data_IF_463015853834
#
_entry.id   IF_463015853834
#
_cell.length_a   1.000
_cell.length_b   1.000
_cell.length_c   1.000
_cell.angle_alpha   90.00
_cell.angle_beta   90.00
_cell.angle_gamma   90.00
#
_symmetry.space_group_name_H-M   'P 1'
#
loop_
_entity.id
_entity.type
_entity.pdbx_description
1 polymer ?
#
# COMPACT_ATOMS: atom_id res chain seq x y z
N UNK A 1 -67.08 4.03 52.07
CA UNK A 1 -65.83 3.42 51.11
C UNK A 1 -66.87 3.91 49.84
N UNK A 2 -65.51 4.04 48.64
CA UNK A 2 -66.12 4.71 47.51
C UNK A 2 -65.11 3.68 46.59
N UNK A 3 -65.34 3.15 45.82
CA UNK A 3 -64.98 1.98 44.90
C UNK A 3 -64.47 3.23 43.27
N UNK A 4 -63.03 3.32 43.06
CA UNK A 4 -62.90 3.93 41.83
C UNK A 4 -63.02 2.69 40.92
N UNK A 5 -63.69 2.59 39.74
CA UNK A 5 -64.01 1.26 38.56
C UNK A 5 -63.15 2.40 37.80
N UNK A 6 -61.71 2.20 37.25
CA UNK A 6 -60.88 2.44 36.19
C UNK A 6 -60.82 1.71 34.99
N UNK A 7 -61.70 2.09 34.40
CA UNK A 7 -62.09 1.39 33.18
C UNK A 7 -60.91 1.39 31.82
N UNK A 8 -60.14 0.48 32.01
CA UNK A 8 -58.92 -0.42 30.91
C UNK A 8 -59.48 -0.58 29.38
N UNK A 9 -60.62 -0.87 29.70
CA UNK A 9 -61.35 -1.49 28.23
C UNK A 9 -61.42 -0.28 27.22
N UNK A 10 -60.77 -0.23 26.44
CA UNK A 10 -60.91 -0.16 24.56
C UNK A 10 -60.79 1.49 24.23
N UNK A 11 -58.97 1.18 23.95
CA UNK A 11 -58.66 2.03 22.62
C UNK A 11 -57.36 2.14 22.41
N UNK A 12 -56.61 1.05 22.37
CA UNK A 12 -55.33 0.49 21.84
C UNK A 12 -54.98 -0.33 20.82
N UNK A 13 -55.69 -1.08 20.51
CA UNK A 13 -55.63 -2.40 19.44
C UNK A 13 -54.98 -1.78 17.95
N UNK A 14 -55.01 -0.52 17.19
CA UNK A 14 -55.14 -0.05 16.39
C UNK A 14 -53.89 0.87 16.34
N UNK A 15 -53.63 1.27 17.13
CA UNK A 15 -52.28 2.41 17.07
C UNK A 15 -51.27 1.52 16.83
N UNK A 16 -50.93 1.05 17.94
CA UNK A 16 -49.21 0.10 18.18
C UNK A 16 -49.59 -0.73 16.49
N UNK A 17 -50.01 -1.55 15.88
CA UNK A 17 -50.15 -1.70 15.20
C UNK A 17 -49.54 -0.90 13.67
N UNK A 18 -50.48 0.09 13.52
CA UNK A 18 -49.52 1.30 12.38
C UNK A 18 -48.24 1.71 13.05
N UNK A 19 -48.00 1.79 14.58
CA UNK A 19 -46.65 2.52 14.45
C UNK A 19 -45.82 1.28 14.50
N UNK A 20 -45.48 -0.21 14.64
CA UNK A 20 -45.28 -1.04 13.99
C UNK A 20 -45.32 -1.13 12.44
N UNK A 21 -45.75 -0.81 11.66
CA UNK A 21 -46.09 -0.37 10.45
C UNK A 21 -44.84 -0.08 9.86
N UNK A 22 -45.37 1.25 10.34
CA UNK A 22 -44.12 2.79 10.41
C UNK A 22 -42.75 2.24 10.90
N UNK A 23 -42.30 1.43 11.75
CA UNK A 23 -40.64 0.85 12.20
C UNK A 23 -40.60 0.53 11.30
N UNK A 24 -41.28 -1.05 10.83
CA UNK A 24 -40.60 -1.91 9.97
C UNK A 24 -40.35 -1.21 8.59
N UNK A 25 -41.26 -0.26 8.16
CA UNK A 25 -40.85 0.54 7.13
C UNK A 25 -39.82 1.35 7.30
N UNK A 26 -39.62 2.18 8.32
CA UNK A 26 -38.47 2.67 8.34
C UNK A 26 -37.35 1.64 8.41
N UNK A 27 -36.97 0.76 9.41
CA UNK A 27 -36.05 -0.56 8.95
C UNK A 27 -35.87 -0.66 7.88
N UNK A 28 -36.75 -0.96 6.78
CA UNK A 28 -36.60 -1.42 5.20
C UNK A 28 -35.78 -0.27 4.73
N UNK A 29 -36.13 1.23 4.71
CA UNK A 29 -35.59 2.23 3.97
C UNK A 29 -33.90 2.14 4.65
N UNK A 30 -33.59 2.16 5.79
CA UNK A 30 -32.49 1.69 6.51
C UNK A 30 -31.53 0.85 6.25
N UNK A 31 -32.70 -0.07 5.43
CA UNK A 31 -31.53 -1.47 5.34
C UNK A 31 -31.05 -1.13 3.72
N UNK A 32 -32.21 -0.48 2.66
CA UNK A 32 -31.87 -0.06 1.42
C UNK A 32 -30.83 0.89 1.29
N UNK A 33 -30.64 1.97 2.28
CA UNK A 33 -29.99 2.75 2.09
C UNK A 33 -28.42 2.24 2.47
N UNK A 34 -28.49 1.05 3.43
CA UNK A 34 -27.25 0.68 3.96
C UNK A 34 -26.88 -0.38 2.54
N UNK A 35 -27.56 -1.20 1.82
CA UNK A 35 -27.16 -2.04 0.78
C UNK A 35 -26.55 -0.44 -0.37
N UNK A 36 -27.29 0.65 -0.50
CA UNK A 36 -26.96 1.40 -1.45
C UNK A 36 -25.45 2.02 -1.56
N UNK A 37 -25.10 2.16 0.09
CA UNK A 37 -23.74 2.32 0.58
C UNK A 37 -22.75 1.47 -0.04
N UNK A 38 -23.46 -0.18 0.90
CA UNK A 38 -22.53 -1.42 0.32
C UNK A 38 -22.17 -0.93 -1.10
N UNK A 39 -22.83 -0.78 -2.08
CA UNK A 39 -23.01 -0.98 -3.48
C UNK A 39 -21.99 0.47 -3.74
N UNK A 40 -21.93 1.41 -3.44
CA UNK A 40 -21.24 2.50 -3.30
C UNK A 40 -19.58 2.79 -3.20
N UNK A 41 -19.58 2.22 -1.92
CA UNK A 41 -18.52 1.94 -1.13
C UNK A 41 -17.58 0.69 -2.46
N UNK A 42 -18.34 -0.37 -2.56
CA UNK A 42 -17.93 -1.29 -3.36
C UNK A 42 -17.30 -1.04 -5.10
N UNK A 43 -18.05 -0.06 -5.67
CA UNK A 43 -17.85 0.79 -6.95
C UNK A 43 -16.76 1.73 -6.72
N UNK A 44 -16.41 2.07 -5.09
CA UNK A 44 -14.96 3.40 -4.95
C UNK A 44 -13.86 1.93 -4.93
N UNK A 45 -14.16 1.24 -4.73
CA UNK A 45 -12.82 0.34 -3.85
C UNK A 45 -12.47 -0.33 -5.46
N UNK A 46 -13.69 -0.82 -6.37
CA UNK A 46 -13.11 -1.20 -7.80
C UNK A 46 -12.71 -0.52 -8.46
N UNK A 47 -13.11 1.25 -8.43
CA UNK A 47 -12.12 1.91 -9.07
C UNK A 47 -10.85 2.61 -8.76
N UNK A 48 -10.45 2.61 -7.21
CA UNK A 48 -9.47 2.72 -6.67
C UNK A 48 -8.70 1.56 -7.16
N UNK A 49 -9.13 0.43 -6.93
CA UNK A 49 -7.77 -1.28 -7.14
C UNK A 49 -7.94 -1.12 -9.01
N UNK A 50 -8.57 -0.30 -9.78
CA UNK A 50 -8.15 -0.34 -11.19
C UNK A 50 -7.58 0.69 -11.19
N UNK A 51 -7.67 1.94 -11.06
CA UNK A 51 -6.71 3.15 -10.71
C UNK A 51 -5.20 2.84 -10.45
N UNK A 52 -5.18 1.86 -9.32
CA UNK A 52 -4.02 1.63 -8.86
C UNK A 52 -3.14 0.75 -9.95
N UNK A 53 -3.87 -0.38 -10.73
CA UNK A 53 -3.57 -1.46 -11.67
C UNK A 53 -2.94 -0.55 -12.59
N UNK A 54 -3.92 0.08 -13.69
CA UNK A 54 -3.84 1.29 -14.38
C UNK A 54 -2.75 2.01 -14.38
N UNK A 55 -2.11 2.83 -12.88
CA UNK A 55 -1.14 3.49 -12.50
C UNK A 55 -0.18 2.25 -12.28
N UNK A 56 0.10 0.78 -11.68
CA UNK A 56 1.14 0.33 -11.83
C UNK A 56 1.29 -0.47 -13.47
N UNK A 57 -0.06 -0.14 -14.37
CA UNK A 57 0.64 -0.69 -15.58
C UNK A 57 1.22 0.24 -16.27
N UNK A 58 0.58 1.87 -16.41
CA UNK A 58 1.19 3.13 -16.73
C UNK A 58 2.87 3.15 -16.36
N UNK A 59 3.29 3.07 -14.67
CA UNK A 59 4.33 2.84 -13.97
C UNK A 59 5.33 1.83 -15.17
N UNK A 60 4.90 0.73 -16.14
CA UNK A 60 5.67 -0.04 -17.10
C UNK A 60 5.71 0.51 -18.73
N UNK A 61 6.74 1.00 -19.06
CA UNK A 61 7.21 1.75 -20.35
C UNK A 61 7.75 0.09 -21.00
N UNK A 62 6.90 -0.27 -21.78
CA UNK A 62 7.55 -1.18 -22.53
C UNK A 62 8.46 -1.18 -23.58
N UNK A 63 9.64 -0.85 -23.00
CA UNK A 63 10.99 -0.78 -23.59
C UNK A 63 12.41 -0.99 -22.63
N UNK A 64 13.28 -2.05 -22.65
CA UNK A 64 14.20 -2.49 -22.78
C UNK A 64 13.90 -3.55 -21.18
N UNK A 65 15.18 -4.09 -20.83
CA UNK A 65 15.28 -5.42 -20.19
C UNK A 65 16.14 -4.82 -18.39
N UNK A 66 15.46 -4.62 -17.56
CA UNK A 66 15.91 -5.01 -15.99
C UNK A 66 16.76 -3.66 -15.96
N UNK A 67 15.82 -2.32 -15.50
CA UNK A 67 16.29 -1.15 -14.72
C UNK A 67 16.21 -2.05 -13.40
N UNK A 68 17.68 -1.39 -12.86
CA UNK A 68 17.99 -2.37 -11.22
C UNK A 68 17.04 -1.11 -10.70
N UNK A 69 16.03 -1.53 -9.74
CA UNK A 69 15.34 -1.28 -8.41
C UNK A 69 16.43 -0.42 -7.70
N UNK A 70 16.55 0.86 -7.60
CA UNK A 70 17.99 1.74 -6.91
C UNK A 70 18.12 0.90 -5.41
N UNK A 71 19.01 0.67 -5.91
CA UNK A 71 19.73 0.09 -4.24
C UNK A 71 19.91 1.06 -3.21
N UNK A 72 18.73 0.60 -1.90
CA UNK A 72 18.36 1.70 -1.08
C UNK A 72 19.66 2.05 -0.63
N UNK A 73 19.80 3.98 -0.02
CA UNK A 73 20.91 4.26 0.05
C UNK A 73 21.17 4.46 1.93
N UNK A 74 22.31 3.58 1.93
CA UNK A 74 23.03 3.58 3.36
C UNK A 74 21.71 3.91 4.68
N UNK A 75 21.34 5.25 4.14
CA UNK A 75 20.75 5.86 4.90
C UNK A 75 19.17 5.50 5.10
N UNK A 76 18.80 5.11 4.03
CA UNK A 76 16.90 4.80 3.58
C UNK A 76 17.31 3.23 4.16
N UNK A 77 18.34 2.59 4.08
CA UNK A 77 18.51 1.41 4.70
C UNK A 77 18.25 1.05 6.45
N UNK A 78 19.19 2.04 6.57
CA UNK A 78 19.67 2.50 8.21
C UNK A 78 17.82 3.22 8.82
N UNK A 79 17.12 4.09 7.94
CA UNK A 79 15.40 4.48 8.28
C UNK A 79 14.51 3.05 8.75
N UNK A 80 15.08 2.04 7.52
CA UNK A 80 14.16 0.56 7.20
C UNK A 80 14.41 -0.18 8.94
N UNK A 81 15.23 -0.34 8.78
CA UNK A 81 15.76 -0.74 10.12
C UNK A 81 15.53 -0.70 11.42
N UNK A 82 16.00 0.89 11.55
CA UNK A 82 15.12 1.03 12.74
C UNK A 82 13.24 1.08 12.75
N UNK A 83 12.54 1.39 11.77
CA UNK A 83 11.58 1.27 11.29
C UNK A 83 11.04 0.21 12.11
N UNK A 84 12.01 -0.64 11.47
CA UNK A 84 11.63 -2.62 11.55
C UNK A 84 11.72 -2.93 13.35
N UNK A 85 12.93 -1.84 13.99
CA UNK A 85 13.36 -1.95 15.49
C UNK A 85 11.65 -1.75 16.12
N UNK A 86 11.76 -0.34 15.71
CA UNK A 86 10.44 -0.08 16.14
C UNK A 86 8.97 -0.99 16.71
N UNK A 87 8.59 -1.19 15.19
CA UNK A 87 7.83 -2.24 15.30
C UNK A 87 7.59 -3.65 16.12
N UNK A 88 9.19 -4.06 16.30
CA UNK A 88 8.98 -4.99 17.00
C UNK A 88 9.03 -5.22 18.54
N UNK A 89 9.29 -3.80 18.47
CA UNK A 89 9.46 -3.28 19.91
C UNK A 89 8.04 -3.15 20.74
N UNK A 90 7.48 -2.45 19.59
CA UNK A 90 6.13 -2.26 19.93
C UNK A 90 5.21 -3.77 20.21
N UNK A 91 5.21 -4.41 18.99
CA UNK A 91 4.84 -6.28 18.88
C UNK A 91 5.25 -6.43 20.60
N UNK A 92 6.48 -6.30 21.25
CA UNK A 92 6.54 -6.81 22.54
C UNK A 92 5.54 -6.98 23.51
N UNK A 93 6.11 -5.15 23.25
CA UNK A 93 4.55 -4.17 24.62
C UNK A 93 3.46 -4.52 24.46
N UNK A 94 3.12 -5.01 23.46
CA UNK A 94 1.61 -5.35 22.87
C UNK A 94 1.40 -6.71 24.10
N UNK A 95 2.01 -7.60 23.30
CA UNK A 95 1.91 -9.43 23.69
C UNK A 95 2.27 -9.11 25.52
N UNK A 96 2.94 -8.61 25.94
CA UNK A 96 2.91 -8.02 27.64
C UNK A 96 1.32 -7.64 28.01
N UNK A 97 1.12 -6.30 27.28
CA UNK A 97 -0.17 -6.09 27.78
C UNK A 97 -1.38 -6.90 27.59
N UNK A 98 -1.39 -7.70 26.64
CA UNK A 98 -2.46 -8.72 25.91
C UNK A 98 -2.33 -10.14 27.38
N UNK A 99 -1.06 -10.11 27.80
CA UNK A 99 -0.98 -11.32 29.04
C UNK A 99 -1.35 -10.78 30.66
N UNK A 100 -0.87 -9.62 30.59
CA UNK A 100 -1.80 -8.88 31.80
C UNK A 100 -3.57 -8.80 31.49
N UNK A 101 -4.08 -8.62 30.74
CA UNK A 101 -5.39 -8.54 30.40
C UNK A 101 -5.97 -9.83 30.52
N UNK A 102 -4.94 -10.70 29.99
CA UNK A 102 -5.85 -12.31 30.24
C UNK A 102 -5.39 -12.74 31.57
N UNK A 103 -4.09 -12.14 32.46
CA UNK A 103 -4.05 -12.45 33.80
C UNK A 103 -5.10 -11.91 34.86
N UNK A 104 -6.03 -10.98 34.40
CA UNK A 104 -7.03 -9.62 34.69
C UNK A 104 -8.16 -10.35 34.69
N UNK A 105 -8.12 -10.94 33.33
CA UNK A 105 -9.54 -11.71 33.38
C UNK A 105 -10.04 -12.96 34.01
N UNK A 106 -8.81 -13.63 33.56
CA UNK A 106 -8.38 -15.07 34.96
C UNK A 106 -9.01 -14.87 36.19
N UNK A 107 -8.73 -13.64 37.12
CA UNK A 107 -9.26 -13.29 38.47
C UNK A 107 -10.54 -12.85 38.55
N UNK A 108 -10.85 -11.96 37.23
CA UNK A 108 -12.78 -11.73 37.59
C UNK A 108 -12.83 -13.46 37.72
N UNK A 109 -14.04 -14.01 38.59
CA UNK A 109 -14.38 -14.72 38.43
C UNK A 109 -16.12 -14.81 38.06
N UNK A 110 -16.30 -15.21 37.28
CA UNK A 110 -18.26 -15.70 36.80
C UNK A 110 -18.60 -15.61 38.33
N UNK A 111 -19.82 -14.78 38.46
CA UNK A 111 -20.72 -14.37 39.02
C UNK A 111 -22.16 -13.66 38.64
N UNK A 112 -23.06 -14.02 39.29
CA UNK A 112 -24.43 -13.19 38.58
C UNK A 112 -24.35 -11.56 38.97
N UNK A 113 -23.31 -11.14 40.02
CA UNK A 113 -23.24 -9.70 39.75
C UNK A 113 -23.02 -9.04 38.81
N UNK A 114 -24.14 -7.93 38.26
CA UNK A 114 -23.96 -7.64 36.68
C UNK A 114 -22.50 -6.58 36.43
N UNK A 115 -22.07 -5.87 37.22
CA UNK A 115 -20.98 -5.20 37.16
C UNK A 115 -19.59 -6.23 37.31
N UNK A 116 -19.51 -7.10 37.60
CA UNK A 116 -18.54 -8.21 37.15
C UNK A 116 -18.57 -8.79 36.20
N UNK A 117 -19.68 -9.09 35.47
CA UNK A 117 -20.29 -9.25 34.02
C UNK A 117 -19.86 -8.40 33.13
N UNK A 118 -19.62 -6.96 33.52
CA UNK A 118 -19.91 -6.25 32.42
C UNK A 118 -17.81 -5.76 32.80
N UNK A 119 -16.98 -6.01 33.96
CA UNK A 119 -15.58 -5.97 33.79
C UNK A 119 -15.01 -7.22 32.68
N UNK A 120 -15.55 -7.81 32.66
CA UNK A 120 -15.11 -9.18 32.06
C UNK A 120 -15.53 -8.87 30.62
N UNK A 121 -16.60 -8.71 30.15
CA UNK A 121 -16.80 -8.41 28.75
C UNK A 121 -15.87 -7.44 28.29
N UNK A 122 -15.46 -6.60 29.36
CA UNK A 122 -14.60 -5.18 28.85
C UNK A 122 -13.34 -5.34 28.63
N UNK A 123 -12.68 -6.50 29.69
CA UNK A 123 -11.54 -7.23 29.26
C UNK A 123 -11.35 -8.10 28.22
N UNK A 124 -12.50 -8.52 27.50
CA UNK A 124 -12.53 -9.70 26.58
C UNK A 124 -12.51 -8.75 25.59
N UNK A 125 -13.02 -7.85 25.30
CA UNK A 125 -13.20 -7.09 24.23
C UNK A 125 -11.60 -6.08 23.85
N UNK A 126 -11.13 -5.58 25.15
CA UNK A 126 -9.83 -5.33 25.39
C UNK A 126 -8.85 -6.37 24.93
N UNK A 127 -8.83 -7.70 25.30
CA UNK A 127 -7.64 -8.77 24.28
C UNK A 127 -7.96 -9.00 23.11
N UNK A 128 -9.81 -8.85 22.39
CA UNK A 128 -9.84 -9.27 21.03
C UNK A 128 -8.75 -7.93 20.68
N UNK A 129 -9.36 -6.57 20.65
CA UNK A 129 -8.38 -5.17 19.95
C UNK A 129 -7.03 -5.66 20.36
N UNK A 130 -6.35 -6.26 21.28
CA UNK A 130 -5.01 -6.09 21.36
C UNK A 130 -4.88 -7.39 20.33
N UNK A 131 -5.23 -8.35 20.03
CA UNK A 131 -4.97 -9.74 19.54
C UNK A 131 -5.05 -8.79 17.53
N UNK A 132 -6.36 -7.85 17.31
CA UNK A 132 -6.05 -7.30 16.49
C UNK A 132 -5.18 -6.39 15.94
N UNK A 133 -4.68 -5.69 16.76
CA UNK A 133 -3.16 -4.77 16.62
C UNK A 133 -1.99 -5.22 16.04
N UNK A 134 -1.65 -6.98 17.52
CA UNK A 134 -0.97 -7.54 17.02
C UNK A 134 -0.88 -8.54 15.66
N UNK A 135 -1.69 -8.82 15.09
CA UNK A 135 -1.87 -9.11 13.75
C UNK A 135 -1.52 -8.19 12.77
N UNK A 136 -1.97 -7.08 13.06
CA UNK A 136 -1.77 -5.85 12.13
C UNK A 136 0.10 -5.23 12.10
N UNK A 137 0.05 -5.21 13.12
CA UNK A 137 1.51 -4.75 13.53
C UNK A 137 3.05 -6.41 13.08
N UNK A 138 2.11 -7.46 13.28
CA UNK A 138 3.05 -8.25 12.57
C UNK A 138 3.00 -8.67 11.08
N UNK A 139 1.98 -8.03 10.36
CA UNK A 139 1.71 -7.87 8.92
C UNK A 139 2.85 -6.76 8.57
N UNK A 140 3.00 -5.45 9.19
CA UNK A 140 4.11 -4.55 8.99
C UNK A 140 5.21 -5.05 9.11
N UNK A 141 5.72 -6.00 10.08
CA UNK A 141 6.80 -6.25 10.67
C UNK A 141 7.22 -7.41 9.77
N UNK A 142 6.39 -8.13 8.39
CA UNK A 142 6.89 -8.96 7.54
C UNK A 142 7.35 -8.28 6.28
N UNK A 143 6.33 -7.46 6.34
CA UNK A 143 6.53 -6.49 5.04
C UNK A 143 7.53 -5.39 5.16
N UNK A 144 7.86 -5.09 6.16
CA UNK A 144 9.63 -4.59 6.25
C UNK A 144 10.44 -5.34 6.37
N UNK A 145 10.63 -6.89 7.04
CA UNK A 145 11.71 -7.42 6.54
C UNK A 145 11.99 -7.99 5.08
N UNK A 146 10.66 -8.46 4.25
CA UNK A 146 10.78 -8.71 3.05
C UNK A 146 11.55 -7.49 2.43
N UNK A 147 11.15 -5.99 2.57
CA UNK A 147 11.61 -4.91 1.71
C UNK A 147 12.94 -4.84 2.05
N UNK A 148 13.81 -5.14 3.32
CA UNK A 148 15.04 -5.04 3.88
C UNK A 148 16.03 -6.68 3.09
N UNK A 149 14.99 -7.57 2.98
CA UNK A 149 15.97 -8.56 2.29
C UNK A 149 15.53 -8.47 0.65
N UNK A 150 14.94 -7.98 0.20
CA UNK A 150 14.83 -7.35 -1.19
C UNK A 150 16.13 -6.73 -1.24
N UNK A 151 15.97 -5.24 -0.70
CA UNK A 151 17.65 -4.88 -1.05
C UNK A 151 18.68 -4.99 -0.38
N UNK A 152 18.89 -6.22 -0.02
CA UNK A 152 19.86 -6.75 0.24
C UNK A 152 20.58 -7.99 -1.05
N UNK A 153 19.28 -8.92 -1.29
CA UNK A 153 19.83 -9.35 -2.70
C UNK A 153 19.69 -8.40 -3.66
N UNK A 154 19.11 -7.35 -3.79
CA UNK A 154 19.59 -6.30 -5.08
C UNK A 154 21.19 -5.52 -4.94
N UNK A 155 21.59 -5.61 -3.76
CA UNK A 155 22.81 -5.65 -3.48
C UNK A 155 23.77 -5.90 -3.50
N UNK A 156 23.76 -7.94 -3.21
CA UNK A 156 24.60 -8.75 -3.83
C UNK A 156 24.58 -8.85 -5.08
N UNK A 157 23.47 -9.15 -5.75
CA UNK A 157 23.33 -9.10 -7.33
C UNK A 157 24.72 -8.15 -8.05
N UNK A 158 24.05 -6.99 -7.84
CA UNK A 158 24.89 -5.71 -8.02
C UNK A 158 26.14 -5.71 -8.03
N UNK A 159 26.72 -6.14 -6.80
CA UNK A 159 28.06 -6.39 -6.16
C UNK A 159 29.04 -8.03 -7.16
N UNK A 160 27.75 -8.76 -7.44
CA UNK A 160 28.36 -9.71 -8.05
C UNK A 160 28.45 -9.60 -9.82
N UNK A 161 27.33 -9.02 -10.06
CA UNK A 161 27.15 -8.33 -11.26
C UNK A 161 28.27 -7.06 -11.83
N UNK A 162 28.96 -6.01 -10.97
CA UNK A 162 30.79 -5.82 -11.22
C UNK A 162 31.51 -6.34 -10.82
N UNK A 163 31.42 -7.70 -10.12
CA UNK A 163 32.79 -8.42 -10.62
C UNK A 163 32.87 -9.33 -11.31
N UNK A 164 32.02 -9.52 -12.21
CA UNK A 164 32.10 -10.68 -13.10
C UNK A 164 32.00 -9.64 -14.59
N UNK A 165 32.60 -8.33 -14.42
CA UNK A 165 33.53 -7.71 -15.67
C UNK A 165 34.76 -8.02 -15.80
N UNK A 166 35.65 -8.92 -16.98
CA UNK A 166 36.40 -8.81 -17.13
C UNK A 166 37.19 -7.64 -17.16
N UNK A 167 38.26 -7.35 -16.23
CA UNK A 167 39.31 -6.57 -16.21
C UNK A 167 40.15 -6.08 -17.47
N UNK A 168 39.64 -5.26 -18.32
CA UNK A 168 40.07 -4.35 -19.75
C UNK A 168 40.68 -3.27 -18.80
N UNK A 169 42.04 -3.58 -18.85
CA UNK A 169 42.91 -2.81 -18.64
C UNK A 169 43.38 -1.62 -19.31
N UNK A 170 43.40 -0.01 -19.26
CA UNK A 170 43.76 0.76 -20.69
C UNK A 170 45.24 0.29 -20.87
N UNK A 171 45.19 0.18 -22.35
CA UNK A 171 46.58 0.08 -23.19
C UNK A 171 46.89 1.23 -23.25
N UNK A 172 47.80 2.00 -22.40
CA UNK A 172 48.61 3.13 -22.97
C UNK A 172 50.05 2.42 -23.80
N UNK A 173 49.72 2.83 -24.57
CA UNK A 173 51.47 2.74 -25.74
C UNK A 173 51.36 4.11 -26.38
N UNK A 174 52.85 4.33 -26.14
CA UNK A 174 53.31 5.70 -26.13
C UNK A 174 54.43 5.58 -27.15
N UNK A 175 54.77 5.28 -28.53
CA UNK A 175 56.09 5.35 -29.11
C UNK A 175 55.90 6.70 -30.26
N UNK A 176 57.00 7.00 -30.72
CA UNK A 176 57.42 8.31 -31.05
C UNK A 176 56.93 8.49 -33.01
N UNK A 177 56.38 9.47 -33.37
CA UNK A 177 56.50 9.98 -34.60
C UNK A 177 57.84 9.77 -35.69
N UNK A 178 58.08 9.94 -36.62
CA UNK A 178 58.23 10.79 -37.25
C UNK A 178 57.72 10.91 -38.87
N UNK A 179 58.24 11.91 -39.66
CA UNK A 179 57.63 12.32 -41.08
C UNK A 179 58.49 11.87 -42.33
N UNK A 180 57.48 11.91 -43.23
CA UNK A 180 57.16 12.96 -44.05
C UNK A 180 56.39 12.06 -45.64
N UNK A 181 55.52 12.28 -46.49
CA UNK A 181 56.08 12.86 -47.13
C UNK A 181 54.39 13.24 -48.27
N UNK A 182 53.64 14.37 -48.42
CA UNK A 182 52.65 14.82 -49.58
C UNK A 182 53.21 15.58 -50.60
N UNK A 183 53.27 15.63 -51.94
CA UNK A 183 53.37 16.57 -53.01
C UNK A 183 52.28 16.80 -53.55
N UNK A 184 52.05 18.12 -53.51
CA UNK A 184 51.67 19.07 -54.55
C UNK A 184 50.73 18.60 -55.93
N UNK A 185 49.63 19.19 -55.61
CA UNK A 185 48.88 19.46 -56.90
C UNK A 185 49.42 19.69 -58.34
N UNK A 186 47.98 19.54 -59.26
CA UNK A 186 47.79 21.20 -60.04
C UNK A 186 46.30 21.20 -60.20
N UNK A 187 45.68 22.40 -60.15
CA UNK A 187 44.76 23.23 -60.53
C UNK A 187 44.55 23.32 -62.14
N UNK A 188 43.15 22.90 -62.49
CA UNK A 188 42.40 23.71 -63.90
C UNK A 188 41.11 23.69 -63.09
N UNK A 189 40.39 25.16 -63.49
CA UNK A 189 39.73 25.42 -64.63
C UNK A 189 38.95 25.06 -65.45
N UNK A 190 37.50 25.55 -65.72
CA UNK A 190 36.90 26.54 -65.36
C UNK A 190 35.25 25.91 -65.82
N UNK A 191 34.18 26.80 -65.03
CA UNK A 191 33.63 28.02 -65.63
C UNK A 191 32.59 28.22 -64.82
N UNK A 192 31.65 29.47 -65.47
CA UNK A 192 30.00 29.55 -64.56
C UNK A 192 28.98 29.42 -65.87
N UNK A 193 28.30 28.75 -65.63
CA UNK A 193 26.50 29.46 -65.99
C UNK A 193 25.61 28.05 -64.58
N UNK A 194 24.31 28.54 -65.09
CA UNK A 194 23.40 30.08 -64.91
C UNK A 194 22.10 29.85 -65.06
N UNK A 195 21.20 29.96 -64.62
CA UNK A 195 19.74 29.46 -64.67
C UNK A 195 19.59 28.36 -65.83
N UNK A 196 17.77 28.36 -64.81
CA UNK A 196 16.73 29.09 -64.93
C UNK A 196 15.40 27.70 -64.01
N UNK A 197 14.88 27.97 -63.22
CA UNK A 197 13.48 27.63 -63.19
C UNK A 197 12.83 26.58 -64.52
N UNK A 198 11.60 25.60 -64.41
CA UNK A 198 10.48 25.67 -64.30
C UNK A 198 10.15 24.19 -64.15
N UNK A 199 8.79 23.84 -63.47
CA UNK A 199 7.43 23.69 -62.87
C UNK A 199 6.53 22.99 -63.94
N UNK A 200 6.10 22.14 -62.70
CA UNK A 200 4.81 21.33 -62.91
C UNK A 200 4.25 20.76 -64.01
N UNK A 201 3.21 19.82 -63.54
CA UNK A 201 2.01 18.90 -64.71
C UNK A 201 2.46 17.80 -65.14
N UNK A 202 2.20 16.35 -64.47
CA UNK A 202 0.76 16.49 -63.94
C UNK A 202 0.55 14.94 -62.97
#
# INVERSE_FOLDING_TARGET
MASIEVSLAGRRRSAGARDLSRELDTLRAALTDKDTLIQNLKKQLNASLSAARLAAQASSPCTSPREEAPALSADDRRALEERAAAVRAELETRRANMQELKRRLEKTHVTENIDTRIEQAELQYAIGREELELLTLGEQARALSMLIEQADVAHRTTLYRYRLLPHHLPYVSSYQLPLTTYVTFPQSKLETKGYVKQLSYS
#
